data_IF_768399760412
#
_entry.id   IF_768399760412
#
_cell.length_a   1.000
_cell.length_b   1.000
_cell.length_c   1.000
_cell.angle_alpha   90.00
_cell.angle_beta   90.00
_cell.angle_gamma   90.00
#
_symmetry.space_group_name_H-M   'P 1'
#
loop_
_entity.id
_entity.type
_entity.pdbx_description
1 polymer ?
#
# COMPACT_ATOMS: atom_id res chain seq x y z
N UNK A 1 -8.61 11.17 10.53
CA UNK A 1 -9.49 9.71 9.90
C UNK A 1 -10.76 10.89 9.68
N UNK A 2 -11.28 10.95 8.30
CA UNK A 2 -12.56 12.08 8.48
C UNK A 2 -13.65 10.96 7.74
N UNK A 3 -15.25 11.28 8.61
CA UNK A 3 -16.24 10.40 7.95
C UNK A 3 -16.91 11.84 8.20
N UNK A 4 -17.41 11.55 6.51
CA UNK A 4 -18.70 12.77 6.23
C UNK A 4 -19.66 11.60 5.51
N UNK A 5 -21.34 11.55 6.39
CA UNK A 5 -22.43 11.43 5.68
C UNK A 5 -23.33 12.61 5.48
N UNK A 6 -24.25 11.94 4.67
CA UNK A 6 -25.81 12.49 4.64
C UNK A 6 -26.99 11.92 5.08
N UNK A 7 -27.91 12.63 5.45
CA UNK A 7 -28.99 11.94 6.01
C UNK A 7 -29.96 12.81 5.28
N UNK A 8 -31.14 11.78 5.64
CA UNK A 8 -32.50 12.43 4.78
C UNK A 8 -33.27 13.61 6.13
N UNK A 9 -34.31 13.48 5.95
CA UNK A 9 -35.23 14.50 7.12
C UNK A 9 -35.56 13.22 8.38
N UNK A 10 -35.54 12.58 8.12
CA UNK A 10 -35.62 10.84 9.35
C UNK A 10 -34.80 10.67 10.03
N UNK A 11 -33.28 11.06 9.35
CA UNK A 11 -31.79 10.88 9.90
C UNK A 11 -31.35 9.74 9.56
N UNK A 12 -31.78 9.01 7.98
CA UNK A 12 -31.42 7.60 7.27
C UNK A 12 -30.22 8.00 6.53
N UNK A 13 -29.66 7.32 6.62
CA UNK A 13 -27.61 7.68 5.99
C UNK A 13 -28.31 7.51 4.38
N UNK A 14 -28.18 8.21 3.81
CA UNK A 14 -28.18 8.55 1.88
C UNK A 14 -27.00 8.35 1.21
N UNK A 15 -26.14 8.88 2.07
CA UNK A 15 -24.72 9.00 1.31
C UNK A 15 -23.36 8.88 2.26
N UNK A 16 -22.20 8.04 2.64
CA UNK A 16 -21.17 7.98 3.08
C UNK A 16 -19.80 7.98 2.39
N UNK A 17 -18.57 9.22 2.85
CA UNK A 17 -17.16 9.50 2.20
C UNK A 17 -16.54 9.24 3.44
N UNK A 18 -15.78 7.93 3.47
CA UNK A 18 -14.93 8.04 4.22
C UNK A 18 -13.44 7.51 4.11
N UNK A 19 -12.46 8.76 4.69
CA UNK A 19 -11.16 8.86 4.26
C UNK A 19 -10.58 8.40 5.74
N UNK A 20 -10.21 7.38 5.32
CA UNK A 20 -9.38 6.31 6.27
C UNK A 20 -7.79 7.03 6.49
N UNK A 21 -7.55 6.79 7.83
CA UNK A 21 -6.01 7.46 8.10
C UNK A 21 -4.73 6.58 7.17
N UNK A 22 -5.03 5.70 6.55
CA UNK A 22 -3.67 5.02 6.33
C UNK A 22 -3.66 5.30 4.81
N UNK A 23 -4.80 5.98 4.28
CA UNK A 23 -4.93 6.60 2.98
C UNK A 23 -4.21 7.88 2.81
N UNK A 24 -4.04 8.47 3.68
CA UNK A 24 -3.47 9.96 3.89
C UNK A 24 -1.83 9.56 3.56
N UNK A 25 -1.74 8.58 4.02
CA UNK A 25 0.17 7.79 4.62
C UNK A 25 0.49 7.19 2.51
N UNK A 26 -0.49 6.09 2.00
CA UNK A 26 -0.56 5.33 0.88
C UNK A 26 1.07 6.23 -0.01
N UNK A 27 0.94 7.99 -0.14
CA UNK A 27 2.02 8.65 -1.15
C UNK A 27 3.67 8.17 -0.54
N UNK A 28 3.56 8.50 0.88
CA UNK A 28 4.33 8.29 1.94
C UNK A 28 4.76 6.93 1.94
N UNK A 29 4.41 5.91 1.94
CA UNK A 29 4.52 3.91 2.04
C UNK A 29 4.81 3.54 0.80
N UNK A 30 4.25 4.38 -0.56
CA UNK A 30 5.37 3.99 -2.04
C UNK A 30 6.69 4.72 -1.94
N UNK A 31 6.50 5.88 -1.71
CA UNK A 31 8.15 6.40 -2.04
C UNK A 31 9.20 5.91 -1.24
N UNK A 32 8.46 5.39 0.52
CA UNK A 32 9.41 4.58 1.06
C UNK A 32 9.88 3.36 0.80
N UNK A 33 9.03 2.52 0.73
CA UNK A 33 9.24 1.55 -0.54
C UNK A 33 10.18 1.83 -1.46
N UNK A 34 9.89 2.88 -2.15
CA UNK A 34 10.83 2.91 -4.02
C UNK A 34 12.34 3.41 -3.41
N UNK A 35 12.62 3.68 -2.20
CA UNK A 35 13.90 4.06 -1.71
C UNK A 35 14.85 3.12 -1.05
N UNK A 36 13.52 2.46 -0.44
CA UNK A 36 14.28 1.17 -0.18
C UNK A 36 14.97 0.44 -0.98
N UNK A 37 14.18 -0.19 -2.07
CA UNK A 37 14.30 -0.68 -2.98
C UNK A 37 15.37 -0.40 -4.08
N UNK A 38 15.37 1.01 -4.19
CA UNK A 38 16.67 1.31 -4.63
C UNK A 38 17.98 1.66 -4.10
N UNK A 39 17.93 1.19 -2.66
CA UNK A 39 19.04 0.99 -1.48
C UNK A 39 19.46 -0.02 -1.54
N UNK A 40 18.62 -1.27 -1.57
CA UNK A 40 18.58 -2.48 -1.08
C UNK A 40 18.88 -3.24 -2.07
N UNK A 41 18.18 -3.31 -3.42
CA UNK A 41 18.27 -3.76 -4.78
C UNK A 41 19.96 -4.20 -5.04
N UNK A 42 20.33 -5.35 -4.98
CA UNK A 42 21.84 -5.02 -5.93
C UNK A 42 21.08 -5.86 -7.79
N UNK A 43 22.37 -6.22 -8.30
CA UNK A 43 22.12 -6.74 -9.50
C UNK A 43 21.71 -8.65 -9.44
N UNK A 44 21.32 -8.82 -8.26
CA UNK A 44 20.71 -10.29 -7.87
C UNK A 44 19.20 -10.48 -8.26
N UNK A 45 19.06 -11.81 -8.00
CA UNK A 45 17.68 -11.89 -8.34
C UNK A 45 16.57 -11.10 -6.93
N UNK A 46 16.04 -10.76 -6.49
CA UNK A 46 15.36 -10.42 -5.45
C UNK A 46 14.99 -11.27 -4.14
N UNK A 47 15.81 -11.37 -3.32
CA UNK A 47 15.84 -12.58 -2.10
C UNK A 47 14.67 -12.48 -1.48
N UNK A 48 14.14 -13.22 -0.51
CA UNK A 48 13.61 -12.75 0.77
C UNK A 48 13.89 -11.86 1.88
N UNK A 49 15.14 -11.95 1.94
CA UNK A 49 15.48 -10.72 3.27
C UNK A 49 15.49 -9.55 2.15
N UNK A 50 15.27 -9.44 0.92
CA UNK A 50 15.45 -7.85 0.30
C UNK A 50 13.33 -7.40 0.63
N UNK A 51 12.68 -8.75 0.47
CA UNK A 51 11.08 -8.43 0.37
C UNK A 51 10.98 -8.19 2.09
N UNK A 52 11.19 -8.74 3.29
CA UNK A 52 11.41 -8.14 4.51
C UNK A 52 11.64 -6.87 4.78
N UNK A 53 12.59 -6.81 4.23
CA UNK A 53 12.75 -5.19 4.68
C UNK A 53 12.26 -4.16 3.85
N UNK A 54 11.65 -4.27 2.58
CA UNK A 54 10.77 -3.21 2.14
C UNK A 54 9.42 -3.71 3.05
N UNK A 55 8.60 -4.46 3.15
CA UNK A 55 7.50 -5.03 4.13
C UNK A 55 8.21 -4.23 5.53
N UNK A 56 9.42 -4.34 6.05
CA UNK A 56 9.69 -3.69 6.98
C UNK A 56 9.23 -1.72 7.18
N UNK A 57 9.65 -1.46 5.91
CA UNK A 57 8.79 0.12 5.63
C UNK A 57 7.60 0.49 5.71
N UNK A 58 6.93 -1.06 5.47
CA UNK A 58 5.34 -0.80 5.49
C UNK A 58 4.51 -0.57 6.98
N UNK A 59 5.61 -1.86 7.43
CA UNK A 59 5.45 -2.12 9.11
C UNK A 59 5.12 -0.85 10.27
N UNK A 60 6.15 0.06 9.55
CA UNK A 60 6.56 1.32 10.44
C UNK A 60 5.41 2.25 10.09
N UNK A 61 4.42 2.44 9.61
CA UNK A 61 3.47 3.01 9.21
C UNK A 61 2.30 2.31 9.86
N UNK A 62 1.89 1.23 10.66
CA UNK A 62 1.06 0.63 11.03
C UNK A 62 -0.31 0.27 10.38
N UNK A 63 -0.22 0.47 9.04
CA UNK A 63 -1.71 0.67 8.03
C UNK A 63 -2.64 -0.50 8.47
N UNK A 64 -3.48 0.15 8.88
CA UNK A 64 -4.93 -0.61 9.16
C UNK A 64 -5.39 -0.77 7.48
N UNK A 65 -4.77 -1.58 6.25
CA UNK A 65 -5.39 -1.84 5.33
C UNK A 65 -6.64 -2.16 5.63
N UNK A 66 -7.32 -3.05 5.85
CA UNK A 66 -8.80 -3.63 6.00
C UNK A 66 -9.36 -2.29 6.29
N UNK A 67 -9.40 -1.45 7.31
CA UNK A 67 -9.76 -0.45 7.27
C UNK A 67 -10.06 0.56 6.27
N UNK A 68 -8.49 0.77 5.61
CA UNK A 68 -7.88 2.23 4.55
C UNK A 68 -9.27 1.74 3.18
N UNK A 69 -9.42 0.29 2.58
CA UNK A 69 -9.68 0.13 1.53
C UNK A 69 -11.30 -0.53 1.92
N UNK A 70 -11.71 -0.78 2.35
CA UNK A 70 -12.66 -1.20 3.07
C UNK A 70 -12.55 -2.80 2.41
N UNK A 71 -11.62 -3.32 2.41
CA UNK A 71 -11.34 -4.82 1.88
C UNK A 71 -10.45 -5.17 2.76
N UNK A 72 -11.37 -6.41 4.07
CA UNK A 72 -10.83 -7.56 4.80
C UNK A 72 -10.18 -8.59 4.27
N UNK A 73 -8.79 -8.72 4.77
CA UNK A 73 -8.46 -10.36 4.63
C UNK A 73 -7.18 -10.40 3.43
N UNK A 74 -6.95 -9.36 2.87
CA UNK A 74 -5.64 -9.37 1.77
C UNK A 74 -5.07 -8.34 1.48
N UNK A 75 -3.34 -8.34 1.65
CA UNK A 75 -2.45 -7.05 1.72
C UNK A 75 -1.95 -7.29 0.07
N UNK A 76 -2.70 -7.04 -1.35
CA UNK A 76 -1.96 -7.29 -2.40
C UNK A 76 -1.09 -6.50 -2.65
N UNK A 77 -0.03 -7.71 -2.58
CA UNK A 77 1.04 -6.52 -2.46
C UNK A 77 2.06 -7.14 -3.80
N UNK A 78 2.29 -6.37 -5.17
CA UNK A 78 2.75 -6.61 -6.80
C UNK A 78 3.99 -5.52 -6.79
N UNK A 79 4.86 -6.55 -6.29
CA UNK A 79 6.74 -6.35 -6.60
C UNK A 79 6.83 -6.39 -8.04
N UNK A 80 7.09 -5.35 -8.50
CA UNK A 80 7.74 -5.56 -9.99
C UNK A 80 9.26 -5.41 -10.58
N UNK A 81 10.27 -5.91 -10.99
CA UNK A 81 11.41 -5.77 -11.45
C UNK A 81 11.27 -5.43 -12.67
N UNK A 82 11.64 -4.06 -13.13
CA UNK A 82 11.15 -3.72 -15.00
C UNK A 82 13.36 -3.32 -15.52
N UNK A 83 13.02 -3.43 -15.88
CA UNK A 83 14.17 -3.08 -16.83
C UNK A 83 14.33 -1.51 -17.65
N UNK A 84 15.23 -0.82 -17.88
CA UNK A 84 15.73 0.80 -18.38
C UNK A 84 14.53 0.81 -19.81
N UNK A 85 14.02 -0.24 -20.07
CA UNK A 85 13.15 0.02 -21.38
C UNK A 85 12.03 -0.49 -21.17
N UNK A 86 11.42 -1.00 -19.61
CA UNK A 86 10.65 -1.11 -19.35
C UNK A 86 9.69 -2.36 -19.63
N UNK A 87 10.18 -3.55 -19.81
CA UNK A 87 10.42 -4.89 -19.51
C UNK A 87 10.09 -4.95 -18.20
N UNK A 88 9.25 -6.13 -18.09
CA UNK A 88 9.45 -6.84 -16.51
C UNK A 88 10.18 -8.22 -16.34
N UNK A 89 11.43 -7.97 -15.96
CA UNK A 89 12.80 -9.05 -15.53
C UNK A 89 11.80 -10.00 -14.41
N UNK A 90 11.12 -9.62 -13.46
CA UNK A 90 10.85 -10.55 -12.46
C UNK A 90 9.45 -9.89 -12.06
N UNK A 91 8.54 -10.29 -11.33
CA UNK A 91 7.37 -10.03 -10.58
C UNK A 91 7.02 -10.93 -9.76
N UNK A 92 6.55 -10.98 -8.40
CA UNK A 92 6.29 -11.50 -6.53
C UNK A 92 5.00 -10.49 -6.70
N UNK A 93 3.88 -11.37 -6.25
CA UNK A 93 2.49 -11.25 -5.46
C UNK A 93 2.02 -11.56 -4.95
N UNK A 94 1.78 -11.16 -3.57
CA UNK A 94 1.28 -11.67 -1.99
C UNK A 94 0.18 -11.70 -1.50
#
# INVERSE_FOLDING_TARGET
LLHHYRVDEHGLIEQANLIIATGHNNLAMQRGIFQAARHYLDHNPPAEGLLNRLEAVIRTFDPCLSCSTHAVGSMPLVVRLLEPDGSTVAELSR
#
